data_IF_777697403641
#
_entry.id   IF_777697403641
#
_cell.length_a   1.000
_cell.length_b   1.000
_cell.length_c   1.000
_cell.angle_alpha   90.00
_cell.angle_beta   90.00
_cell.angle_gamma   90.00
#
_symmetry.space_group_name_H-M   'P 1'
#
loop_
_entity.id
_entity.type
_entity.pdbx_description
1 polymer ?
#
# COMPACT_ATOMS: atom_id res chain seq x y z
N UNK A 1 12.67 29.67 25.74
CA UNK A 1 13.18 29.58 24.48
C UNK A 1 13.92 28.14 23.90
N UNK A 2 13.57 27.62 23.09
CA UNK A 2 14.07 26.55 22.59
C UNK A 2 15.24 26.82 21.91
N UNK A 3 16.64 26.31 22.18
CA UNK A 3 17.95 26.94 21.20
C UNK A 3 18.06 25.92 20.31
N UNK A 4 19.16 26.64 19.49
CA UNK A 4 19.52 25.68 18.51
C UNK A 4 20.19 23.63 18.93
N UNK A 5 21.02 24.72 20.66
CA UNK A 5 21.87 23.56 20.83
C UNK A 5 21.14 22.62 21.54
N UNK A 6 19.98 22.98 22.56
CA UNK A 6 19.42 22.19 22.79
C UNK A 6 18.39 21.23 22.09
N UNK A 7 18.47 21.37 21.08
CA UNK A 7 17.64 20.49 19.60
C UNK A 7 18.30 19.81 18.86
N UNK A 8 19.80 19.99 18.57
CA UNK A 8 20.77 19.49 17.84
C UNK A 8 20.82 18.19 18.44
N UNK A 9 21.03 17.70 20.03
CA UNK A 9 21.47 16.37 20.39
C UNK A 9 20.00 15.39 20.15
N UNK A 10 19.09 15.87 20.26
CA UNK A 10 17.67 15.21 21.09
C UNK A 10 17.55 14.74 18.94
N UNK A 11 17.85 15.97 18.21
CA UNK A 11 17.38 15.51 17.03
C UNK A 11 18.54 14.49 15.98
N UNK A 12 19.68 14.40 16.77
CA UNK A 12 20.70 13.66 16.25
C UNK A 12 19.79 11.83 16.69
N UNK A 13 19.20 12.05 17.95
CA UNK A 13 19.03 10.62 18.33
C UNK A 13 17.79 10.21 17.64
N UNK A 14 17.06 11.26 17.34
CA UNK A 14 15.64 10.68 16.55
C UNK A 14 16.11 10.44 14.98
N UNK A 15 17.55 11.05 13.83
CA UNK A 15 17.78 10.65 13.02
C UNK A 15 18.12 9.33 13.15
N UNK A 16 19.23 8.77 14.11
CA UNK A 16 19.85 7.54 14.50
C UNK A 16 18.79 6.46 14.33
N UNK A 17 17.38 6.74 15.15
CA UNK A 17 16.06 5.89 15.62
C UNK A 17 15.43 5.78 14.33
N UNK A 18 15.35 7.13 13.16
CA UNK A 18 15.00 6.72 11.99
C UNK A 18 15.33 5.68 11.22
N UNK A 19 17.14 5.75 11.12
CA UNK A 19 17.78 5.08 10.43
C UNK A 19 17.92 3.56 10.16
N UNK A 20 17.62 3.48 12.06
CA UNK A 20 17.46 2.19 12.59
C UNK A 20 16.65 1.29 12.69
N UNK A 21 15.68 2.39 11.83
CA UNK A 21 13.99 1.24 11.32
C UNK A 21 14.21 1.94 9.74
N UNK A 22 15.33 1.55 9.03
CA UNK A 22 15.17 1.68 7.90
C UNK A 22 14.63 2.57 7.49
N UNK A 23 14.54 3.44 7.27
CA UNK A 23 14.41 5.59 6.45
C UNK A 23 15.05 5.28 5.66
N UNK A 24 14.83 5.84 4.89
CA UNK A 24 16.43 5.91 3.98
C UNK A 24 16.92 7.52 3.98
N UNK A 25 18.62 7.57 4.46
CA UNK A 25 19.31 8.13 5.15
C UNK A 25 18.53 10.16 4.67
N UNK A 26 18.34 10.55 3.22
CA UNK A 26 17.49 11.59 2.82
C UNK A 26 16.41 12.03 3.57
N UNK A 27 15.56 11.19 3.57
CA UNK A 27 14.30 11.39 4.45
C UNK A 27 14.37 11.88 5.64
N UNK A 28 14.74 11.20 6.13
CA UNK A 28 15.45 11.38 7.67
C UNK A 28 16.10 12.45 8.40
N UNK A 29 16.90 12.77 7.16
CA UNK A 29 17.79 14.08 7.26
C UNK A 29 16.84 15.49 6.94
N UNK A 30 16.00 15.26 5.74
CA UNK A 30 14.93 16.35 5.44
C UNK A 30 14.14 16.57 7.11
N UNK A 31 13.47 15.59 7.34
CA UNK A 31 12.31 15.38 8.25
C UNK A 31 12.86 15.95 9.38
N UNK A 32 14.49 15.51 10.32
CA UNK A 32 15.24 16.29 11.17
C UNK A 32 15.08 18.00 10.97
N UNK A 33 15.60 18.21 9.70
CA UNK A 33 15.83 19.64 9.43
C UNK A 33 14.39 20.42 9.46
N UNK A 34 13.41 19.60 9.46
CA UNK A 34 11.72 20.51 9.36
C UNK A 34 11.54 20.45 10.98
N UNK A 35 11.53 19.02 11.66
CA UNK A 35 11.38 19.66 12.85
C UNK A 35 12.32 20.36 13.78
N UNK A 36 13.81 20.77 13.23
CA UNK A 36 14.76 21.97 13.82
C UNK A 36 13.75 23.55 13.20
N UNK A 37 13.37 23.32 12.11
CA UNK A 37 13.03 24.79 11.73
C UNK A 37 11.60 24.80 12.49
N UNK A 38 10.86 23.81 12.67
CA UNK A 38 9.75 24.20 13.49
C UNK A 38 9.74 24.63 14.87
N UNK A 39 10.81 23.69 15.73
CA UNK A 39 11.08 23.91 17.01
C UNK A 39 12.00 25.33 17.20
N UNK A 40 12.84 25.86 16.53
CA UNK A 40 13.71 26.79 16.48
C UNK A 40 12.58 28.33 16.80
N UNK A 41 12.60 29.06 17.65
CA UNK A 41 11.93 30.49 17.92
C UNK A 41 10.50 30.31 18.48
N UNK A 42 10.12 28.99 18.74
CA UNK A 42 9.30 29.03 19.90
C UNK A 42 9.23 29.23 20.64
N UNK A 43 8.37 30.09 21.44
CA UNK A 43 7.95 30.57 23.15
C UNK A 43 7.26 28.99 23.22
N UNK A 44 7.36 28.11 24.23
CA UNK A 44 7.45 27.19 25.10
C UNK A 44 6.51 27.78 26.12
N UNK A 45 5.51 27.38 25.63
CA UNK A 45 3.85 27.96 26.38
C UNK A 45 4.25 27.33 28.41
N UNK A 46 4.14 28.22 29.01
CA UNK A 46 4.09 28.07 30.72
C UNK A 46 3.89 26.86 31.08
N UNK A 47 3.21 26.21 30.60
CA UNK A 47 3.09 24.59 31.05
C UNK A 47 3.64 23.54 29.93
N UNK A 48 4.66 23.61 29.11
CA UNK A 48 4.94 22.35 28.19
C UNK A 48 6.71 22.77 28.72
N UNK A 49 7.04 21.19 28.62
CA UNK A 49 8.94 21.53 28.88
C UNK A 49 9.46 21.47 27.69
N UNK A 50 10.57 22.04 27.93
CA UNK A 50 10.75 21.79 26.38
C UNK A 50 11.48 20.70 25.64
N UNK A 51 11.55 19.61 26.24
CA UNK A 51 11.54 18.18 25.76
C UNK A 51 10.02 17.59 24.85
N UNK A 52 9.07 18.24 26.03
CA UNK A 52 7.55 17.72 25.84
C UNK A 52 6.82 18.25 24.32
N UNK A 53 7.51 19.80 24.11
CA UNK A 53 7.42 20.01 22.44
C UNK A 53 8.09 19.59 21.96
N UNK A 54 9.36 19.37 21.90
CA UNK A 54 10.12 18.44 21.20
C UNK A 54 9.79 17.43 20.35
N UNK A 55 9.02 16.67 21.49
CA UNK A 55 8.16 15.37 20.95
C UNK A 55 7.14 15.21 20.45
N UNK A 56 6.39 16.43 20.87
CA UNK A 56 5.13 16.55 19.79
C UNK A 56 5.36 17.08 18.14
N UNK A 57 6.10 17.82 18.36
CA UNK A 57 6.72 18.30 16.86
C UNK A 57 6.83 17.01 16.09
N UNK A 58 7.84 16.26 16.67
CA UNK A 58 8.41 15.15 15.94
C UNK A 58 7.22 13.72 15.60
N UNK A 59 6.13 13.76 16.59
CA UNK A 59 4.89 13.51 16.09
C UNK A 59 4.12 13.84 15.21
N UNK A 60 3.80 15.23 14.99
CA UNK A 60 3.06 16.49 14.59
C UNK A 60 3.33 16.20 12.85
N UNK A 61 4.97 16.15 13.06
CA UNK A 61 5.77 15.89 10.91
C UNK A 61 5.68 14.32 11.25
N UNK A 62 5.49 13.65 11.36
CA UNK A 62 5.50 11.86 11.28
C UNK A 62 4.02 11.75 10.66
N UNK A 63 3.32 12.47 11.56
CA UNK A 63 1.83 11.95 11.25
C UNK A 63 1.37 13.10 9.81
N UNK A 64 1.65 14.26 9.53
CA UNK A 64 1.58 15.14 8.02
C UNK A 64 2.75 13.83 7.33
N UNK A 65 3.83 13.65 7.10
CA UNK A 65 4.39 12.76 6.48
C UNK A 65 4.19 11.69 5.77
N UNK A 66 3.03 10.85 6.72
CA UNK A 66 2.47 9.73 6.43
C UNK A 66 0.66 10.06 6.27
N UNK A 67 0.64 11.50 5.94
CA UNK A 67 -0.33 11.94 5.05
C UNK A 67 -1.40 12.70 5.92
N UNK A 68 -1.36 12.32 7.65
CA UNK A 68 -2.38 13.53 8.38
C UNK A 68 -3.51 12.18 8.23
N UNK A 69 -4.73 12.07 7.37
CA UNK A 69 -5.67 11.84 7.41
C UNK A 69 -5.67 10.06 6.49
N UNK A 70 -6.82 9.02 7.29
CA UNK A 70 -7.04 7.85 7.23
C UNK A 70 -7.15 8.04 5.42
N UNK A 71 -6.88 7.14 4.44
CA UNK A 71 -7.12 7.54 3.01
C UNK A 71 -8.10 6.08 2.47
N UNK A 72 -9.77 6.26 2.57
CA UNK A 72 -10.75 5.22 2.02
C UNK A 72 -10.01 4.49 0.72
N UNK A 73 -10.67 3.54 0.21
CA UNK A 73 -10.87 2.89 -1.09
C UNK A 73 -12.04 3.71 -1.72
N UNK A 74 -11.45 3.97 -3.07
CA UNK A 74 -12.95 4.21 -4.11
C UNK A 74 -13.58 2.98 -4.11
N UNK A 75 -15.10 3.30 -4.17
CA UNK A 75 -16.25 2.16 -4.13
C UNK A 75 -17.19 2.79 -5.41
N UNK A 76 -17.18 3.58 -5.84
CA UNK A 76 -18.01 4.86 -6.65
C UNK A 76 -18.35 4.21 -7.84
N UNK A 77 -18.31 2.80 -8.66
CA UNK A 77 -18.41 1.78 -9.58
C UNK A 77 -19.26 0.80 -9.02
N UNK A 78 -19.68 0.73 -10.49
CA UNK A 78 -21.11 -0.65 -9.80
C UNK A 78 -20.54 -1.74 -11.62
N UNK A 79 -20.25 -3.05 -11.04
CA UNK A 79 -19.05 -3.08 -9.52
C UNK A 79 -18.39 -2.04 -9.65
N UNK A 80 -17.37 -1.76 -8.61
CA UNK A 80 -16.35 -0.90 -8.41
C UNK A 80 -15.26 -1.78 -8.48
N UNK A 81 -14.16 -1.62 -9.70
CA UNK A 81 -12.87 -2.93 -9.51
C UNK A 81 -11.80 -2.26 -8.95
N UNK A 82 -11.40 -2.74 -8.27
CA UNK A 82 -10.30 -3.26 -7.78
C UNK A 82 -9.13 -3.75 -7.68
N UNK A 83 -8.19 -3.00 -8.60
CA UNK A 83 -6.48 -4.44 -8.91
C UNK A 83 -5.77 -3.90 -7.95
N UNK A 84 -5.33 -5.29 -7.84
CA UNK A 84 -4.25 -5.64 -7.01
C UNK A 84 -2.81 -6.00 -7.79
N UNK A 85 -1.70 -5.03 -7.61
CA UNK A 85 -0.37 -5.18 -8.15
C UNK A 85 0.27 -5.34 -7.22
N UNK A 86 1.47 -6.01 -7.58
CA UNK A 86 2.82 -5.91 -6.68
C UNK A 86 3.87 -6.87 -6.78
N UNK A 87 4.98 -7.19 -6.43
CA UNK A 87 5.59 -8.50 -6.86
C UNK A 87 5.00 -10.31 -5.95
N UNK A 88 5.82 -11.05 -6.48
CA UNK A 88 5.43 -12.51 -5.85
C UNK A 88 5.59 -11.98 -4.16
N UNK A 89 5.33 -13.18 -3.80
CA UNK A 89 5.01 -12.78 -2.07
C UNK A 89 4.86 -11.89 -1.51
N UNK A 90 4.41 -10.82 -2.46
CA UNK A 90 4.42 -9.64 -1.58
C UNK A 90 2.79 -9.59 -0.59
N UNK A 91 2.06 -10.79 -1.16
CA UNK A 91 0.87 -11.14 -0.13
C UNK A 91 -0.80 -10.43 -0.95
N UNK A 92 -0.65 -9.92 -2.26
CA UNK A 92 -1.55 -9.51 -3.00
C UNK A 92 -3.02 -10.80 -2.50
N UNK A 93 -3.04 -12.10 -2.83
CA UNK A 93 -3.61 -13.09 -2.95
C UNK A 93 -4.77 -12.81 -1.31
N UNK A 94 -3.40 -13.25 -0.27
CA UNK A 94 -3.79 -13.17 1.18
C UNK A 94 -4.68 -12.02 1.58
N UNK A 95 -3.93 -10.64 1.22
CA UNK A 95 -4.88 -9.08 1.37
C UNK A 95 -5.62 -8.86 0.24
N UNK A 96 -6.35 -9.74 -0.67
CA UNK A 96 -7.32 -9.77 -1.64
C UNK A 96 -8.29 -10.54 -0.50
N UNK A 97 -8.29 -11.38 -0.07
CA UNK A 97 -9.38 -11.98 1.31
C UNK A 97 -9.49 -11.05 2.18
N UNK A 98 -8.40 -10.51 2.67
CA UNK A 98 -8.79 -9.71 3.84
C UNK A 98 -9.67 -8.65 3.30
N UNK A 99 -9.28 -7.79 1.93
CA UNK A 99 -9.99 -6.97 1.82
C UNK A 99 -11.90 -7.34 1.41
N UNK A 100 -11.57 -8.42 0.69
CA UNK A 100 -13.11 -8.85 0.34
C UNK A 100 -14.27 -8.88 1.40
N UNK A 101 -13.04 -9.67 2.67
CA UNK A 101 -14.29 -10.07 4.02
C UNK A 101 -14.31 -8.44 4.92
N UNK A 102 -13.34 -7.46 4.89
CA UNK A 102 -13.65 -6.29 5.07
C UNK A 102 -14.96 -5.98 4.47
N UNK A 103 -15.06 -5.77 3.12
CA UNK A 103 -15.48 -4.94 2.42
C UNK A 103 -17.27 -5.64 2.62
N UNK A 104 -17.10 -7.17 2.69
CA UNK A 104 -18.42 -7.85 2.99
C UNK A 104 -18.99 -7.43 4.34
N UNK A 105 -18.20 -7.73 5.27
CA UNK A 105 -18.72 -7.15 6.95
C UNK A 105 -18.95 -5.87 7.31
N UNK A 106 -17.60 -5.16 6.76
CA UNK A 106 -17.91 -3.50 7.47
C UNK A 106 -18.31 -2.62 6.43
N UNK A 107 -19.07 -3.38 4.96
CA UNK A 107 -19.03 -2.12 4.00
C UNK A 107 -20.74 -2.35 3.65
N UNK A 108 -20.75 -3.80 3.73
CA UNK A 108 -22.12 -4.94 3.21
C UNK A 108 -22.03 -4.95 1.93
N UNK A 109 -20.83 -5.29 1.06
CA UNK A 109 -20.69 -5.05 -0.54
C UNK A 109 -20.97 -6.68 -0.47
N UNK A 110 -21.25 -7.16 -1.48
CA UNK A 110 -20.61 -8.82 -2.48
C UNK A 110 -19.64 -8.35 -3.08
N UNK A 111 -18.66 -9.16 -2.82
CA UNK A 111 -17.76 -9.18 -3.33
C UNK A 111 -17.27 -10.33 -4.41
N UNK A 112 -16.55 -10.20 -5.50
CA UNK A 112 -16.20 -11.16 -6.40
C UNK A 112 -14.85 -11.14 -6.64
N UNK A 113 -14.39 -12.03 -5.99
CA UNK A 113 -12.17 -12.58 -5.93
C UNK A 113 -11.88 -12.86 -7.95
N UNK A 114 -11.16 -12.38 -8.07
CA UNK A 114 -10.54 -12.85 -9.86
C UNK A 114 -9.15 -12.94 -9.89
N UNK A 115 -9.17 -14.54 -10.26
CA UNK A 115 -8.08 -15.18 -10.46
C UNK A 115 -7.11 -15.02 -11.61
N UNK A 116 -6.44 -13.86 -12.07
CA UNK A 116 -5.85 -13.19 -12.82
C UNK A 116 -3.87 -14.17 -13.00
N UNK A 117 -3.67 -14.75 -11.95
CA UNK A 117 -2.24 -15.49 -12.46
C UNK A 117 -2.48 -16.51 -12.79
N UNK A 118 -2.27 -16.29 -14.02
CA UNK A 118 -2.47 -17.46 -14.96
C UNK A 118 -1.23 -18.46 -14.77
N UNK A 119 0.02 -17.77 -14.64
CA UNK A 119 1.49 -18.28 -14.91
C UNK A 119 1.66 -19.58 -13.60
N UNK A 120 0.96 -19.83 -12.04
CA UNK A 120 0.61 -20.51 -11.89
C UNK A 120 -0.33 -21.35 -10.72
N UNK A 121 -1.01 -22.48 -11.48
CA UNK A 121 -2.22 -23.21 -11.04
C UNK A 121 -2.15 -23.00 -9.26
N UNK A 122 -1.29 -23.03 -8.54
CA UNK A 122 -1.50 -23.34 -7.11
C UNK A 122 -1.69 -21.94 -6.79
N UNK A 123 -1.62 -20.80 -7.41
CA UNK A 123 -1.87 -19.13 -7.33
C UNK A 123 -3.40 -19.16 -7.05
N UNK A 124 -4.13 -19.61 -8.38
CA UNK A 124 -5.34 -19.91 -8.38
C UNK A 124 -6.60 -20.62 -7.56
N UNK A 125 -5.72 -21.95 -6.99
CA UNK A 125 -6.52 -22.74 -5.67
C UNK A 125 -6.02 -21.87 -4.53
N UNK A 126 -5.03 -21.36 -4.27
CA UNK A 126 -4.84 -20.57 -3.41
C UNK A 126 -5.79 -19.52 -3.04
N UNK A 127 -5.83 -18.65 -4.27
CA UNK A 127 -7.32 -17.40 -4.38
C UNK A 127 -8.88 -18.40 -3.81
N UNK A 128 -8.49 -19.30 -4.23
CA UNK A 128 -10.41 -21.13 -4.13
C UNK A 128 -10.40 -20.95 -2.78
N UNK A 129 -9.04 -21.18 -1.83
CA UNK A 129 -8.97 -21.45 -0.40
C UNK A 129 -9.88 -20.40 0.48
N UNK A 130 -9.11 -19.35 0.17
CA UNK A 130 -8.90 -18.20 0.79
C UNK A 130 -10.89 -17.43 0.30
N UNK A 131 -11.49 -17.73 -0.45
CA UNK A 131 -12.45 -17.12 -1.12
C UNK A 131 -13.27 -18.26 -0.37
N UNK A 132 -13.40 -19.45 -0.40
CA UNK A 132 -14.07 -20.53 0.73
C UNK A 132 -14.16 -20.18 1.92
N UNK A 133 -12.86 -19.93 2.54
CA UNK A 133 -12.45 -19.48 4.49
C UNK A 133 -13.85 -18.30 4.30
N UNK A 134 -13.82 -17.37 3.38
CA UNK A 134 -14.89 -15.85 4.02
C UNK A 134 -16.35 -16.22 3.19
N UNK A 135 -16.53 -17.79 2.58
CA UNK A 135 -17.75 -16.97 1.86
C UNK A 135 -17.74 -16.31 0.68
N UNK A 136 -16.58 -15.72 0.16
CA UNK A 136 -17.05 -14.98 -0.78
C UNK A 136 -16.38 -15.49 -2.39
N UNK A 137 -17.35 -15.60 -3.33
CA UNK A 137 -17.08 -16.67 -4.60
C UNK A 137 -15.90 -16.00 -5.37
N UNK A 138 -15.29 -16.93 -6.16
CA UNK A 138 -13.89 -16.52 -6.52
C UNK A 138 -14.25 -17.14 -8.47
N UNK A 139 -13.77 -16.10 -9.15
CA UNK A 139 -13.89 -16.22 -10.77
C UNK A 139 -13.00 -16.59 -11.30
N UNK A 140 -12.73 -17.68 -11.92
CA UNK A 140 -11.68 -18.43 -12.52
C UNK A 140 -11.55 -18.65 -14.33
N UNK A 141 -10.83 -18.83 -15.14
CA UNK A 141 -11.04 -19.40 -16.35
C UNK A 141 -9.78 -20.34 -16.47
N UNK A 142 -9.29 -21.71 -15.95
CA UNK A 142 -8.13 -22.20 -16.08
C UNK A 142 -7.46 -22.06 -17.11
N UNK A 143 -8.17 -22.70 -18.22
CA UNK A 143 -7.89 -22.80 -19.69
C UNK A 143 -7.85 -21.84 -20.10
N UNK A 144 -8.24 -20.16 -19.94
CA UNK A 144 -7.37 -19.04 -20.71
C UNK A 144 -6.59 -18.53 -20.22
N UNK A 145 -5.59 -18.32 -21.26
CA UNK A 145 -4.44 -18.15 -20.96
C UNK A 145 -3.81 -16.15 -20.95
N UNK A 146 -4.90 -15.35 -21.12
CA UNK A 146 -5.32 -13.73 -21.29
C UNK A 146 -5.58 -13.19 -20.30
N UNK A 147 -4.67 -12.63 -19.47
CA UNK A 147 -5.06 -12.28 -18.00
C UNK A 147 -6.49 -10.85 -18.37
N UNK A 148 -6.68 -10.27 -19.39
CA UNK A 148 -7.10 -8.82 -19.90
C UNK A 148 -8.78 -10.09 -19.59
N UNK A 149 -8.59 -10.56 -20.68
CA UNK A 149 -9.80 -11.40 -20.90
C UNK A 149 -10.48 -11.82 -19.87
N UNK A 150 -9.83 -12.61 -19.42
CA UNK A 150 -10.08 -13.27 -18.04
C UNK A 150 -11.08 -12.32 -16.88
N UNK A 151 -10.08 -11.17 -17.11
CA UNK A 151 -10.51 -9.65 -16.08
C UNK A 151 -11.90 -8.97 -16.80
N UNK A 152 -11.94 -8.96 -18.03
CA UNK A 152 -13.19 -8.60 -18.82
C UNK A 152 -14.05 -9.39 -18.52
N UNK A 153 -14.25 -10.75 -18.55
CA UNK A 153 -15.34 -11.93 -17.90
C UNK A 153 -15.74 -11.56 -17.30
N UNK A 154 -14.87 -11.66 -15.84
CA UNK A 154 -15.16 -11.31 -14.52
C UNK A 154 -16.01 -9.89 -14.33
N UNK A 155 -15.65 -9.26 -15.12
CA UNK A 155 -16.34 -7.85 -14.62
C UNK A 155 -17.98 -7.98 -15.05
N UNK A 156 -18.20 -8.68 -16.74
CA UNK A 156 -19.44 -8.65 -16.93
C UNK A 156 -20.37 -9.92 -16.14
N UNK A 157 -19.61 -10.94 -15.52
CA UNK A 157 -20.19 -12.29 -14.72
C UNK A 157 -20.94 -11.45 -13.48
N UNK A 158 -19.72 -10.21 -13.05
CA UNK A 158 -20.17 -9.65 -11.71
C UNK A 158 -21.20 -8.76 -11.86
N UNK A 159 -21.36 -8.08 -13.29
CA UNK A 159 -22.42 -7.29 -13.15
C UNK A 159 -24.02 -7.87 -13.81
N UNK A 160 -23.56 -9.31 -14.44
CA UNK A 160 -25.11 -9.87 -14.53
C UNK A 160 -25.16 -10.63 -13.35
N UNK A 161 -24.93 -10.70 -12.05
CA UNK A 161 -24.98 -11.07 -10.54
C UNK A 161 -25.13 -10.64 -9.16
N UNK A 162 -25.03 -9.15 -9.81
CA UNK A 162 -25.20 -8.14 -9.15
C UNK A 162 -24.27 -8.00 -7.69
N UNK A 163 -23.24 -8.37 -8.07
CA UNK A 163 -21.86 -7.69 -7.37
C UNK A 163 -21.45 -6.59 -7.15
N UNK A 164 -21.11 -6.18 -6.01
CA UNK A 164 -20.55 -4.42 -6.41
C UNK A 164 -19.65 -4.74 -6.02
N UNK A 165 -18.37 -4.99 -5.90
CA UNK A 165 -17.12 -5.38 -6.14
C UNK A 165 -16.61 -6.57 -6.70
N UNK A 166 -15.37 -5.88 -7.25
CA UNK A 166 -14.86 -6.88 -7.81
C UNK A 166 -13.14 -6.81 -7.69
N UNK A 167 -12.64 -7.79 -7.20
CA UNK A 167 -11.36 -7.36 -6.50
C UNK A 167 -10.35 -8.85 -7.47
N UNK A 168 -9.60 -8.06 -8.88
CA UNK A 168 -8.66 -8.29 -9.04
C UNK A 168 -6.95 -9.20 -9.26
N UNK A 169 -7.18 -10.09 -8.44
CA UNK A 169 -5.83 -10.66 -8.11
C UNK A 169 -4.81 -10.80 -9.45
N UNK A 170 -3.73 -10.45 -9.71
CA UNK A 170 -3.01 -10.71 -10.67
C UNK A 170 -1.54 -11.37 -10.84
N UNK A 171 -1.37 -11.86 -11.48
CA UNK A 171 0.39 -12.49 -11.38
C UNK A 171 1.27 -11.26 -10.57
N UNK A 172 2.38 -12.04 -10.04
CA UNK A 172 4.05 -11.12 -9.43
C UNK A 172 4.85 -12.15 -9.42
N UNK A 173 5.83 -11.25 -10.40
CA UNK A 173 7.19 -12.13 -10.65
C UNK A 173 8.18 -11.86 -9.13
N UNK A 174 9.31 -12.37 -9.64
CA UNK A 174 10.21 -12.27 -8.30
C UNK A 174 11.04 -11.09 -8.68
N UNK A 175 11.19 -10.45 -9.46
CA UNK A 175 11.64 -9.05 -9.83
C UNK A 175 10.72 -8.44 -11.02
N UNK A 176 10.78 -7.20 -10.81
CA UNK A 176 10.01 -6.46 -11.99
C UNK A 176 10.92 -6.69 -13.18
N UNK A 177 10.34 -6.83 -14.27
CA UNK A 177 10.61 -6.94 -15.63
C UNK A 177 9.39 -6.25 -16.29
N UNK A 178 10.11 -6.19 -17.58
CA UNK A 178 9.52 -5.60 -18.32
C UNK A 178 8.21 -5.86 -18.97
N UNK A 179 8.01 -7.33 -19.25
CA UNK A 179 7.18 -8.61 -19.62
C UNK A 179 6.28 -8.11 -18.89
N UNK A 180 6.38 -8.14 -17.23
CA UNK A 180 5.47 -8.24 -16.29
C UNK A 180 4.85 -6.69 -16.35
N UNK A 181 5.62 -5.68 -16.28
CA UNK A 181 4.79 -4.68 -16.24
C UNK A 181 4.03 -4.13 -17.82
N UNK A 182 4.39 -4.63 -18.92
CA UNK A 182 3.56 -4.92 -20.29
C UNK A 182 1.57 -5.01 -19.72
N UNK A 183 2.10 -6.55 -19.02
CA UNK A 183 1.09 -6.96 -18.88
C UNK A 183 0.02 -6.45 -17.85
N UNK A 184 0.43 -6.24 -16.92
CA UNK A 184 -0.46 -5.60 -15.77
C UNK A 184 -1.32 -4.26 -16.20
N UNK A 185 -0.30 -3.49 -17.15
CA UNK A 185 -0.63 -2.22 -17.55
C UNK A 185 -1.78 -2.63 -19.02
N UNK A 186 -1.76 -3.66 -19.77
CA UNK A 186 -2.81 -4.08 -20.16
C UNK A 186 -4.00 -4.58 -19.47
N UNK A 187 -3.86 -4.94 -18.70
CA UNK A 187 -5.29 -5.24 -17.82
C UNK A 187 -5.69 -4.11 -16.80
N UNK A 188 -4.97 -3.03 -16.65
CA UNK A 188 -5.16 -2.27 -15.93
C UNK A 188 -6.32 -1.17 -17.07
N UNK A 189 -5.32 -0.58 -18.56
CA UNK A 189 -6.19 0.33 -19.55
C UNK A 189 -7.74 -0.47 -19.63
N UNK A 190 -7.55 -2.02 -19.54
CA UNK A 190 -8.31 -2.34 -20.67
C UNK A 190 -9.91 -2.85 -19.17
N UNK A 191 -9.69 -2.98 -17.64
CA UNK A 191 -10.65 -2.97 -16.95
C UNK A 191 -10.98 -1.55 -16.40
N UNK A 192 -10.23 -0.31 -16.57
CA UNK A 192 -10.35 0.84 -16.21
C UNK A 192 -10.65 0.72 -14.50
N UNK A 193 -9.67 0.61 -13.21
CA UNK A 193 -10.09 -0.32 -12.07
C UNK A 193 -10.60 1.18 -11.57
N UNK A 194 -11.39 1.15 -10.29
CA UNK A 194 -11.72 2.45 -10.00
C UNK A 194 -10.34 2.96 -8.22
N UNK A 195 -9.82 1.40 -8.79
CA UNK A 195 -8.90 1.46 -7.36
C UNK A 195 -7.61 0.54 -8.04
N UNK A 196 -6.06 1.45 -7.85
CA UNK A 196 -5.30 0.38 -8.54
C UNK A 196 -4.30 0.42 -7.03
N UNK A 197 -4.25 -0.66 -6.36
CA UNK A 197 -3.13 -0.99 -4.98
C UNK A 197 -2.36 -1.80 -4.84
N UNK A 198 -1.23 -1.14 -5.06
CA UNK A 198 0.42 -1.64 -5.43
C UNK A 198 0.85 -2.37 -3.58
N UNK A 199 0.79 -3.54 -3.38
CA UNK A 199 1.03 -4.59 -2.59
C UNK A 199 2.61 -5.12 -2.36
N UNK A 200 2.92 -4.45 -1.07
CA UNK A 200 4.35 -4.38 -1.01
C UNK A 200 4.58 -5.11 0.29
N UNK A 201 5.78 -5.93 0.54
CA UNK A 201 6.21 -6.44 2.13
C UNK A 201 6.82 -5.70 2.56
N UNK A 202 6.89 -5.23 4.09
CA UNK A 202 7.32 -4.52 4.46
C UNK A 202 9.04 -4.61 4.84
N UNK A 203 9.35 -5.62 4.71
CA UNK A 203 10.18 -6.50 5.27
C UNK A 203 11.24 -6.66 4.19
N UNK A 204 11.19 -5.53 3.07
CA UNK A 204 11.57 -5.59 1.91
C UNK A 204 12.72 -4.37 1.64
N UNK A 205 12.73 -3.69 2.89
CA UNK A 205 13.50 -2.12 3.33
C UNK A 205 13.14 -1.53 2.08
N UNK A 206 14.66 -0.73 1.50
CA UNK A 206 14.92 0.17 0.62
C UNK A 206 14.08 -0.90 -0.65
N UNK A 207 14.43 -1.97 -1.28
CA UNK A 207 14.07 -2.57 -1.90
C UNK A 207 12.49 -2.39 -2.70
N UNK A 208 11.86 -2.48 -1.59
CA UNK A 208 10.08 -2.26 -1.52
C UNK A 208 10.28 -0.72 -1.98
N UNK A 209 10.79 0.30 -1.68
CA UNK A 209 11.05 1.62 -1.87
C UNK A 209 10.92 1.69 -3.32
N UNK A 210 12.11 1.17 -4.38
CA UNK A 210 12.87 0.98 -5.85
C UNK A 210 11.38 0.48 -6.65
N UNK A 211 10.94 -0.92 -5.82
CA UNK A 211 9.72 -1.49 -6.20
C UNK A 211 8.22 -0.60 -6.45
N UNK A 212 8.30 -0.20 -5.59
CA UNK A 212 6.98 1.16 -5.61
C UNK A 212 7.19 2.57 -6.49
N UNK A 213 8.38 2.53 -6.37
CA UNK A 213 8.80 3.78 -7.03
C UNK A 213 7.94 3.05 -9.41
N UNK A 214 8.91 1.88 -9.73
CA UNK A 214 8.68 1.25 -10.55
C UNK A 214 7.25 1.32 -10.83
N UNK A 215 6.38 0.43 -10.33
CA UNK A 215 5.21 0.72 -10.22
C UNK A 215 4.10 1.56 -10.19
N UNK A 216 4.72 2.71 -9.30
CA UNK A 216 3.80 4.02 -9.69
C UNK A 216 4.17 5.03 -10.95
N UNK A 217 5.45 4.97 -11.55
CA UNK A 217 5.74 5.82 -12.46
C UNK A 217 5.18 5.04 -13.89
N UNK A 218 4.72 3.36 -14.12
CA UNK A 218 4.30 2.56 -14.91
C UNK A 218 2.40 2.71 -14.76
N UNK A 219 1.98 2.53 -13.34
CA UNK A 219 0.71 2.66 -13.21
C UNK A 219 0.08 3.38 -12.53
N UNK A 220 0.54 4.65 -12.06
CA UNK A 220 0.05 5.77 -11.27
C UNK A 220 -1.07 5.21 -10.34
N UNK A 221 -0.60 4.09 -9.49
CA UNK A 221 -1.92 3.22 -8.23
C UNK A 221 -1.82 4.37 -7.61
N UNK A 222 -3.23 4.11 -6.75
CA UNK A 222 -3.88 4.79 -5.94
C UNK A 222 -3.90 4.75 -4.37
N UNK A 223 -3.20 3.70 -4.10
CA UNK A 223 -2.77 3.55 -2.82
C UNK A 223 -1.63 1.94 -2.70
N UNK A 224 -1.01 2.52 -1.45
CA UNK A 224 -0.40 1.47 -1.24
C UNK A 224 -0.56 0.55 0.11
N UNK A 225 -0.19 -0.81 0.16
CA UNK A 225 -0.90 -1.78 0.85
C UNK A 225 0.54 -2.30 1.29
N UNK A 226 0.71 -2.25 3.20
CA UNK A 226 1.82 -3.20 4.08
C UNK A 226 1.41 -4.00 3.87
N UNK A 227 2.19 -5.43 3.78
CA UNK A 227 2.10 -6.79 4.43
C UNK A 227 3.37 -7.01 5.71
N UNK A 228 2.88 -7.98 6.08
CA UNK A 228 3.94 -8.35 6.95
C UNK A 228 4.53 -7.32 7.95
N UNK A 229 3.49 -6.28 7.88
CA UNK A 229 3.74 -5.72 9.66
C UNK A 229 4.03 -6.21 11.15
N UNK A 230 3.84 -7.87 10.69
CA UNK A 230 3.77 -8.38 12.17
C UNK A 230 5.18 -9.11 11.94
N UNK A 231 6.12 -8.85 10.99
CA UNK A 231 7.47 -9.61 11.34
C UNK A 231 8.11 -8.71 12.35
N UNK A 232 9.66 -8.44 11.84
CA UNK A 232 10.68 -8.12 12.75
C UNK A 232 11.27 -6.51 12.09
N UNK A 233 9.84 -6.00 11.84
CA UNK A 233 10.13 -4.39 10.53
C UNK A 233 9.80 -3.43 11.68
N UNK A 234 10.62 -2.44 11.28
CA UNK A 234 10.47 -1.05 12.12
C UNK A 234 9.67 0.00 11.44
N UNK A 235 9.18 -0.33 10.67
CA UNK A 235 7.92 -0.15 9.35
C UNK A 235 8.50 1.58 9.33
N UNK A 236 9.92 2.11 8.78
CA UNK A 236 10.68 2.42 7.76
C UNK A 236 10.65 2.59 6.19
N UNK A 237 10.22 1.24 5.91
CA UNK A 237 9.82 1.62 4.89
C UNK A 237 8.74 1.91 4.41
N UNK A 238 7.43 2.42 4.57
CA UNK A 238 6.28 3.18 5.03
C UNK A 238 6.32 4.64 4.60
N UNK A 239 7.18 5.06 5.27
CA UNK A 239 8.01 6.18 5.16
C UNK A 239 8.04 6.63 4.11
N UNK A 240 9.42 5.52 3.81
CA UNK A 240 10.24 5.76 2.35
C UNK A 240 9.19 6.18 1.33
N UNK A 241 8.77 4.60 1.28
CA UNK A 241 7.31 5.10 0.12
C UNK A 241 6.34 5.92 -0.26
N UNK A 242 5.97 6.18 0.94
CA UNK A 242 5.03 7.03 1.03
C UNK A 242 5.81 8.57 0.62
N UNK A 243 6.67 9.11 1.03
CA UNK A 243 7.82 10.09 0.57
C UNK A 243 7.89 10.22 -0.89
N UNK A 244 8.35 9.17 -1.32
CA UNK A 244 9.12 8.58 -2.91
C UNK A 244 8.00 8.68 -3.75
N UNK A 245 6.67 8.14 -3.37
CA UNK A 245 5.61 8.14 -4.52
C UNK A 245 4.45 9.12 -4.04
N UNK A 246 4.55 9.09 -2.97
CA UNK A 246 3.37 10.51 -2.59
C UNK A 246 2.17 9.92 -3.01
N UNK A 247 1.73 8.48 -2.57
CA UNK A 247 0.56 8.07 -2.16
C UNK A 247 0.47 7.47 -1.47
N UNK A 248 -0.74 7.64 -0.67
CA UNK A 248 -1.78 6.98 0.95
C UNK A 248 -1.09 5.93 0.90
N UNK A 249 -1.05 5.27 2.10
CA UNK A 249 -0.80 4.25 2.63
C UNK A 249 -2.60 4.17 2.84
N UNK A 250 -2.92 2.51 2.70
CA UNK A 250 -4.62 2.60 2.67
C UNK A 250 -4.94 1.03 3.90
N UNK A 251 -3.82 0.63 3.75
CA UNK A 251 -3.62 -0.64 5.05
C UNK A 251 -2.08 -1.24 5.13
#
# INVERSE_FOLDING_TARGET
KITEVNVADTLKEVRRALLDADVNFKIAKDFTAKVKEKAIGQDVLTTLQPGQLLVKLVKDELTELMGGDVAGINLSGNPSVILMSGLQGSGKTTFSGKLANYLQTKKNKKVLLVACDIYRPAAIQQLYVVGDSIAVEVYSEPENKNPVEIAQNAIKHAKSNGFNVVIVDTAGRLAVDEEMMNEIERVHKAIQPQETLFVVDSMTGQDAVNTAKTFNDRLNFDGVILTKLDGDTRGGAALSIKTVVNKPIKF
#
